data_IF_756177486732
#
_entry.id   IF_756177486732
#
_cell.length_a   1.000
_cell.length_b   1.000
_cell.length_c   1.000
_cell.angle_alpha   90.00
_cell.angle_beta   90.00
_cell.angle_gamma   90.00
#
_symmetry.space_group_name_H-M   'P 1'
#
loop_
_entity.id
_entity.type
_entity.pdbx_description
1 polymer ?
#
# COMPACT_ATOMS: atom_id res chain seq x y z
N UNK A 1 -16.85 11.32 2.24
CA UNK A 1 -16.21 12.39 2.82
C UNK A 1 -17.21 13.99 2.12
N UNK A 2 -16.66 14.36 1.53
CA UNK A 2 -17.56 15.41 0.46
C UNK A 2 -19.09 15.04 0.68
N UNK A 3 -19.52 13.67 0.21
CA UNK A 3 -21.57 13.44 0.62
C UNK A 3 -21.55 13.66 1.64
N UNK A 4 -20.70 13.55 2.96
CA UNK A 4 -20.88 13.11 4.25
C UNK A 4 -20.53 14.85 4.95
N UNK A 5 -20.61 15.72 3.47
CA UNK A 5 -20.38 17.56 4.59
C UNK A 5 -18.82 17.86 5.66
N UNK A 6 -17.73 16.51 4.88
CA UNK A 6 -16.36 16.57 5.69
C UNK A 6 -15.71 17.15 4.47
N UNK A 7 -15.20 18.17 5.30
CA UNK A 7 -14.20 19.30 3.91
C UNK A 7 -12.65 19.06 4.63
N UNK A 8 -12.34 18.47 5.73
CA UNK A 8 -10.87 18.41 6.56
C UNK A 8 -10.63 16.79 6.22
N UNK A 9 -9.42 16.63 5.64
CA UNK A 9 -8.91 15.30 5.69
C UNK A 9 -7.71 14.97 6.07
N UNK A 10 -7.52 14.47 7.18
CA UNK A 10 -6.19 14.15 8.18
C UNK A 10 -5.56 12.80 7.24
N UNK A 11 -4.52 13.75 6.64
CA UNK A 11 -3.52 12.41 5.59
C UNK A 11 -2.25 12.61 5.95
N UNK A 12 -2.21 11.31 6.71
CA UNK A 12 -0.79 11.03 7.15
C UNK A 12 0.36 10.51 5.83
N UNK A 13 0.48 11.10 4.67
CA UNK A 13 1.13 10.83 3.55
C UNK A 13 2.93 11.42 3.93
N UNK A 14 3.75 10.87 4.24
CA UNK A 14 5.03 11.22 4.52
C UNK A 14 5.41 12.48 4.08
N UNK A 15 6.44 13.35 4.70
CA UNK A 15 6.41 14.47 3.64
C UNK A 15 8.05 13.93 2.67
N UNK A 16 8.69 12.87 2.64
CA UNK A 16 9.26 12.59 1.68
C UNK A 16 9.04 11.65 0.22
N UNK A 17 7.35 11.00 0.47
CA UNK A 17 6.78 10.28 -0.25
C UNK A 17 6.50 10.94 -1.59
N UNK A 18 6.01 10.38 -2.68
CA UNK A 18 5.37 10.92 -3.57
C UNK A 18 4.06 10.96 -3.30
N UNK A 19 3.71 10.81 -2.14
CA UNK A 19 1.69 10.20 -2.14
C UNK A 19 1.29 11.60 -1.37
N UNK A 20 2.53 12.25 -0.94
CA UNK A 20 1.58 13.69 -0.23
C UNK A 20 1.25 14.24 -1.87
N UNK A 21 1.94 14.57 -2.73
CA UNK A 21 2.05 15.44 -3.77
C UNK A 21 0.29 14.75 -4.83
N UNK A 22 0.24 13.41 -4.90
CA UNK A 22 -0.80 12.78 -5.42
C UNK A 22 -2.44 13.36 -4.82
N UNK A 23 -2.08 12.51 -3.81
CA UNK A 23 -3.24 13.19 -3.02
C UNK A 23 -3.69 14.29 -2.26
N UNK A 24 -3.03 15.51 -2.71
CA UNK A 24 -2.70 17.21 -2.39
C UNK A 24 -3.89 17.13 -3.48
N UNK A 25 -3.37 16.54 -5.08
CA UNK A 25 -3.38 17.22 -5.72
C UNK A 25 -4.74 16.59 -6.56
N UNK A 26 -4.87 15.38 -6.18
CA UNK A 26 -6.46 14.39 -6.45
C UNK A 26 -7.68 14.90 -5.61
N UNK A 27 -7.22 15.40 -4.42
CA UNK A 27 -8.00 15.71 -3.27
C UNK A 27 -8.67 17.41 -4.00
N UNK A 28 -7.97 17.79 -3.92
CA UNK A 28 -8.22 19.24 -4.29
C UNK A 28 -9.25 19.40 -5.68
N UNK A 29 -8.60 18.85 -6.71
CA UNK A 29 -9.59 18.11 -7.61
C UNK A 29 -10.85 17.97 -7.92
N UNK A 30 -11.37 17.13 -6.50
CA UNK A 30 -12.58 16.34 -6.67
C UNK A 30 -13.38 16.95 -5.30
N UNK A 31 -12.60 17.99 -4.73
CA UNK A 31 -13.12 18.84 -3.86
C UNK A 31 -12.34 20.15 -3.48
N UNK A 32 -13.06 20.89 -4.50
CA UNK A 32 -12.30 22.47 -4.14
C UNK A 32 -11.89 23.35 -2.49
N UNK A 33 -13.04 22.95 -1.91
CA UNK A 33 -13.49 23.46 -0.38
C UNK A 33 -12.23 22.81 0.58
N UNK A 34 -11.64 21.14 0.25
CA UNK A 34 -10.74 20.39 0.97
C UNK A 34 -9.70 21.21 1.73
N UNK A 35 -9.79 21.18 2.91
CA UNK A 35 -8.60 21.16 3.67
C UNK A 35 -7.73 19.78 4.04
N UNK A 36 -6.21 19.87 4.19
CA UNK A 36 -5.49 19.18 4.40
C UNK A 36 -4.77 19.26 5.95
N UNK A 37 -5.30 18.02 6.80
CA UNK A 37 -4.42 18.14 7.87
C UNK A 37 -3.21 17.07 8.01
N UNK A 38 -2.05 17.68 8.12
CA UNK A 38 -1.24 16.62 8.78
C UNK A 38 -0.40 16.47 9.76
N UNK A 39 -0.77 15.28 10.55
CA UNK A 39 -0.40 15.18 11.36
C UNK A 39 1.17 15.72 11.96
N UNK A 40 2.20 15.19 11.43
CA UNK A 40 3.62 15.55 11.39
C UNK A 40 3.96 17.03 11.41
N UNK A 41 2.81 17.47 11.07
CA UNK A 41 3.21 19.34 11.18
C UNK A 41 2.59 19.95 12.95
N UNK A 42 2.10 18.82 13.91
CA UNK A 42 1.63 19.19 14.81
C UNK A 42 2.50 18.82 16.08
N UNK A 43 2.80 19.81 16.59
CA UNK A 43 3.87 19.17 17.99
C UNK A 43 3.48 18.53 19.15
N UNK A 44 2.47 18.48 19.52
CA UNK A 44 1.46 17.37 19.83
C UNK A 44 1.40 16.17 19.51
N UNK A 45 0.89 15.94 18.36
CA UNK A 45 0.79 14.58 17.73
C UNK A 45 2.52 13.90 17.56
N UNK A 46 3.43 14.29 17.16
CA UNK A 46 4.73 14.14 17.12
C UNK A 46 5.15 13.80 18.75
N UNK A 47 4.76 14.62 19.56
CA UNK A 47 5.52 14.24 21.06
C UNK A 47 4.71 12.51 21.81
N UNK A 48 3.39 12.72 21.24
CA UNK A 48 2.82 11.55 21.30
C UNK A 48 2.69 10.39 20.95
N UNK A 49 2.36 10.97 19.45
CA UNK A 49 2.63 9.60 18.67
C UNK A 49 3.76 9.69 17.30
N UNK A 50 5.13 9.71 17.77
CA UNK A 50 5.90 9.69 16.89
C UNK A 50 6.57 9.13 16.03
N UNK A 51 6.26 7.90 16.81
CA UNK A 51 6.97 6.05 16.24
C UNK A 51 6.06 5.47 16.53
N UNK A 52 6.13 3.96 16.48
CA UNK A 52 5.27 3.08 16.09
C UNK A 52 5.25 2.25 17.46
N UNK A 53 6.45 2.12 18.38
CA UNK A 53 6.17 1.89 19.73
C UNK A 53 5.23 2.56 20.49
N UNK A 54 5.19 4.25 20.40
CA UNK A 54 4.56 5.27 21.30
C UNK A 54 3.04 5.34 21.31
N UNK A 55 2.67 4.90 19.61
CA UNK A 55 1.27 4.54 18.93
C UNK A 55 0.85 3.52 19.81
N UNK A 56 1.93 2.47 19.98
CA UNK A 56 1.25 1.02 19.89
C UNK A 56 0.82 0.94 21.88
N UNK A 57 1.98 2.17 22.48
CA UNK A 57 1.28 2.03 23.74
C UNK A 57 -0.02 3.18 23.98
N UNK A 58 -0.11 3.92 23.00
CA UNK A 58 -1.38 4.48 23.46
C UNK A 58 -2.37 3.99 23.02
N UNK A 59 -2.61 3.15 22.08
CA UNK A 59 -3.94 1.85 21.99
C UNK A 59 -3.90 1.05 22.86
N UNK A 60 -2.68 0.43 23.49
CA UNK A 60 -2.85 -0.12 25.03
C UNK A 60 -3.21 0.61 26.06
N UNK A 61 -2.82 2.06 26.78
CA UNK A 61 -3.68 3.07 27.61
C UNK A 61 -4.76 3.02 27.48
N UNK A 62 -5.23 3.63 25.67
CA UNK A 62 -6.99 3.41 25.86
C UNK A 62 -7.76 1.99 25.93
N UNK A 63 -7.07 0.94 26.53
CA UNK A 63 -7.91 -0.07 26.42
C UNK A 63 -8.02 -1.25 24.74
N UNK A 64 -7.45 -0.60 24.42
CA UNK A 64 -7.38 -1.63 22.77
C UNK A 64 -6.15 -2.13 22.86
N UNK A 65 -6.49 -3.50 22.43
CA UNK A 65 -5.16 -4.71 22.93
C UNK A 65 -4.61 -4.55 20.85
N UNK A 66 -3.84 -3.70 20.63
CA UNK A 66 -3.15 -3.77 19.32
C UNK A 66 -2.03 -4.45 19.26
N UNK A 67 -2.63 -5.32 18.59
CA UNK A 67 -1.32 -6.44 18.21
C UNK A 67 -0.09 -5.94 17.35
N UNK A 68 1.08 -5.65 17.37
CA UNK A 68 1.72 -5.26 16.96
C UNK A 68 2.07 -6.35 15.50
N UNK A 69 2.30 -6.25 14.59
CA UNK A 69 3.34 -6.64 13.39
C UNK A 69 4.56 -7.51 13.73
N UNK A 70 4.83 -8.55 13.65
CA UNK A 70 6.35 -8.52 13.83
C UNK A 70 7.12 -7.95 12.79
N UNK A 71 8.24 -7.50 13.33
CA UNK A 71 8.92 -6.42 12.40
C UNK A 71 9.30 -7.43 11.21
N UNK A 72 9.02 -6.44 9.92
CA UNK A 72 9.55 -6.54 9.16
C UNK A 72 10.69 -6.18 8.10
N UNK A 73 11.60 -6.06 7.37
CA UNK A 73 12.57 -5.94 6.87
C UNK A 73 12.58 -5.08 6.15
N UNK A 74 11.34 -4.03 5.53
CA UNK A 74 10.68 -3.77 4.72
C UNK A 74 9.37 -3.43 4.82
N UNK A 75 9.18 -2.30 4.38
CA UNK A 75 7.36 -1.39 3.84
C UNK A 75 7.35 -2.62 2.94
N UNK A 76 5.38 -2.68 2.32
CA UNK A 76 4.97 -2.99 1.90
C UNK A 76 3.62 -1.75 1.15
N UNK A 77 3.21 -1.43 0.16
CA UNK A 77 1.85 -1.51 -0.08
C UNK A 77 1.63 -2.30 -1.15
N UNK A 78 0.10 -2.03 -1.21
CA UNK A 78 -0.05 -3.19 -2.36
C UNK A 78 -2.02 -3.29 -2.79
N UNK A 79 -2.44 -3.14 -4.24
CA UNK A 79 -3.52 -3.12 -4.11
C UNK A 79 -3.80 -4.46 -5.48
N UNK A 80 -5.14 -4.59 -6.36
CA UNK A 80 -5.04 -5.99 -7.10
C UNK A 80 -4.32 -5.57 -8.16
N UNK A 81 -3.54 -4.61 -8.36
CA UNK A 81 -3.10 -4.85 -9.28
C UNK A 81 -1.16 -5.10 -9.55
N UNK A 82 -0.86 -4.80 -8.19
CA UNK A 82 0.60 -5.69 -7.91
C UNK A 82 0.96 -4.68 -6.20
N UNK A 83 2.05 -5.13 -5.95
CA UNK A 83 2.36 -4.91 -4.69
C UNK A 83 3.64 -4.28 -4.62
N UNK A 84 4.15 -3.65 -4.18
CA UNK A 84 6.08 -2.36 -3.76
C UNK A 84 6.28 -2.66 -2.45
N UNK A 85 7.69 -3.25 -2.79
CA UNK A 85 8.97 -3.40 -1.14
C UNK A 85 9.57 -2.60 -1.47
N UNK A 86 9.64 -1.57 -0.38
CA UNK A 86 10.98 -0.61 -0.14
C UNK A 86 11.63 -0.73 1.33
N UNK A 87 12.32 0.33 1.63
CA UNK A 87 12.21 0.73 3.09
C UNK A 87 13.41 0.03 3.47
N UNK A 88 14.08 0.08 4.69
CA UNK A 88 14.29 -0.25 5.71
C UNK A 88 16.03 -0.96 4.92
N UNK A 89 16.26 -2.40 4.78
CA UNK A 89 17.30 -3.50 4.51
C UNK A 89 16.79 -3.53 3.12
N UNK A 90 16.36 -3.07 2.19
CA UNK A 90 15.75 -2.30 1.13
C UNK A 90 16.43 -1.24 0.60
N UNK A 91 16.71 -0.27 1.21
CA UNK A 91 17.92 0.99 1.15
C UNK A 91 18.81 0.65 0.91
N UNK A 92 19.70 -0.54 0.96
CA UNK A 92 20.84 -0.94 0.65
C UNK A 92 21.03 -1.66 -0.65
N UNK A 93 21.98 -0.88 -1.63
CA UNK A 93 21.81 -1.40 -3.19
C UNK A 93 22.00 -3.38 -3.03
N UNK A 94 23.42 -3.39 -2.26
CA UNK A 94 23.63 -4.43 -1.94
C UNK A 94 22.99 -5.91 -0.94
N UNK A 95 21.43 -5.44 -0.36
CA UNK A 95 20.22 -5.88 -0.50
C UNK A 95 19.80 -6.98 -1.90
N UNK A 96 18.73 -7.77 -1.82
CA UNK A 96 18.08 -8.59 -2.50
C UNK A 96 17.06 -8.77 -2.19
N UNK A 97 16.28 -9.06 -3.45
CA UNK A 97 15.40 -9.78 -3.33
C UNK A 97 14.65 -10.87 -2.85
N UNK A 98 15.83 -11.63 -2.68
CA UNK A 98 15.52 -12.96 -1.80
C UNK A 98 15.43 -12.60 -0.19
N UNK A 99 15.30 -11.34 0.35
CA UNK A 99 15.27 -10.98 1.85
C UNK A 99 13.70 -10.88 1.55
N UNK A 100 13.02 -10.60 0.24
CA UNK A 100 11.57 -10.47 0.21
C UNK A 100 10.68 -11.82 0.48
N UNK A 101 9.33 -12.13 0.79
CA UNK A 101 8.18 -12.81 1.22
C UNK A 101 7.49 -12.16 0.15
N UNK A 102 7.13 -12.75 -1.10
CA UNK A 102 6.31 -11.78 -2.23
C UNK A 102 4.85 -12.62 -1.07
N UNK A 103 3.82 -11.59 -1.77
CA UNK A 103 2.40 -11.61 -1.41
C UNK A 103 1.21 -11.82 -2.19
N UNK A 104 1.96 -12.02 -3.93
CA UNK A 104 0.90 -12.19 -4.92
C UNK A 104 1.54 -12.82 -5.92
N UNK A 105 2.96 -13.96 -5.23
CA UNK A 105 3.21 -15.37 -5.86
C UNK A 105 4.02 -15.72 -5.53
N UNK A 106 4.76 -16.90 -6.08
CA UNK A 106 5.87 -17.65 -5.15
C UNK A 106 7.41 -17.07 -5.10
N UNK A 107 8.14 -17.29 -4.45
CA UNK A 107 9.94 -17.68 -4.26
C UNK A 107 10.80 -17.68 -5.80
N UNK A 108 10.36 -17.62 -6.52
CA UNK A 108 10.79 -18.26 -7.83
C UNK A 108 12.30 -18.57 -7.79
N UNK A 109 12.92 -17.67 -7.04
CA UNK A 109 14.74 -18.19 -6.92
C UNK A 109 14.84 -19.08 -5.55
N UNK A 110 14.03 -19.68 -4.83
CA UNK A 110 14.08 -20.59 -4.44
C UNK A 110 14.09 -21.88 -5.19
N UNK A 111 14.90 -22.87 -4.95
CA UNK A 111 15.11 -24.02 -5.92
C UNK A 111 14.06 -25.23 -5.12
N UNK A 112 13.73 -25.04 -4.02
CA UNK A 112 12.94 -26.41 -3.56
C UNK A 112 11.75 -25.68 -3.86
N UNK A 113 11.43 -24.11 -4.44
CA UNK A 113 9.62 -24.27 -5.26
C UNK A 113 9.48 -24.62 -6.57
N UNK A 114 8.82 -25.26 -6.74
CA UNK A 114 8.91 -26.23 -7.91
C UNK A 114 8.03 -25.43 -9.11
N UNK A 115 8.22 -24.68 -10.11
CA UNK A 115 7.38 -24.34 -11.33
C UNK A 115 7.19 -24.95 -12.43
N UNK A 116 6.20 -25.42 -12.45
CA UNK A 116 5.72 -25.97 -14.10
C UNK A 116 5.54 -25.51 -14.82
N UNK A 117 6.21 -25.73 -16.55
CA UNK A 117 5.62 -24.83 -17.50
C UNK A 117 4.00 -24.81 -17.30
N UNK A 118 3.13 -23.68 -17.82
CA UNK A 118 2.00 -23.60 -18.14
C UNK A 118 2.20 -22.79 -19.21
N UNK A 119 0.71 -23.00 -20.46
CA UNK A 119 0.17 -22.88 -21.41
C UNK A 119 -0.86 -21.45 -20.63
N UNK A 120 -1.08 -20.09 -21.25
CA UNK A 120 -1.69 -19.66 -20.32
C UNK A 120 -2.18 -18.68 -21.95
N UNK A 121 -3.76 -18.59 -22.09
CA UNK A 121 -4.51 -17.98 -23.31
C UNK A 121 -5.26 -16.77 -22.88
N UNK A 122 -4.82 -15.28 -23.30
CA UNK A 122 -5.75 -14.22 -23.06
C UNK A 122 -5.85 -13.64 -24.43
N UNK A 123 -6.91 -13.42 -24.43
CA UNK A 123 -8.37 -13.17 -25.67
C UNK A 123 -8.38 -11.48 -25.30
N UNK A 124 -8.31 -10.96 -26.03
CA UNK A 124 -8.84 -9.68 -26.19
C UNK A 124 -10.00 -9.46 -27.20
N UNK A 125 -10.95 -8.47 -26.93
CA UNK A 125 -11.30 -7.36 -27.96
C UNK A 125 -11.52 -6.06 -27.79
N UNK A 126 -11.24 -5.95 -28.53
CA UNK A 126 -11.13 -3.87 -28.63
C UNK A 126 -10.00 -3.28 -27.63
N UNK A 127 -8.68 -3.89 -27.72
CA UNK A 127 -8.28 -3.37 -26.67
C UNK A 127 -8.32 -3.69 -25.34
N UNK A 128 -9.40 -4.81 -24.64
CA UNK A 128 -10.48 -5.00 -23.38
C UNK A 128 -9.72 -6.57 -23.48
N UNK A 129 -9.24 -7.04 -22.33
CA UNK A 129 -9.07 -8.62 -22.15
C UNK A 129 -9.88 -9.17 -21.52
N UNK A 130 -10.66 -9.84 -22.49
CA UNK A 130 -12.28 -10.39 -22.04
C UNK A 130 -12.64 -12.30 -22.09
N UNK A 131 -10.97 -12.93 -21.58
CA UNK A 131 -11.28 -14.46 -21.17
C UNK A 131 -9.62 -14.89 -20.75
N UNK A 132 -9.55 -15.73 -20.08
CA UNK A 132 -8.29 -16.30 -19.76
C UNK A 132 -8.67 -17.65 -19.94
N UNK A 133 -7.85 -18.28 -20.84
CA UNK A 133 -7.93 -19.99 -21.10
C UNK A 133 -9.22 -20.39 -21.49
N UNK A 134 -10.02 -19.46 -22.35
CA UNK A 134 -11.39 -19.93 -23.51
C UNK A 134 -12.23 -19.42 -22.00
N UNK A 135 -11.82 -19.23 -20.48
CA UNK A 135 -13.02 -18.61 -19.84
C UNK A 135 -13.32 -16.80 -19.84
N UNK A 136 -14.19 -16.83 -19.84
CA UNK A 136 -15.17 -15.30 -19.97
C UNK A 136 -14.64 -14.27 -18.50
N UNK A 137 -14.07 -13.53 -18.49
CA UNK A 137 -13.95 -12.99 -17.42
C UNK A 137 -15.00 -11.79 -17.31
N UNK A 138 -15.59 -11.45 -16.14
CA UNK A 138 -17.00 -10.16 -16.22
C UNK A 138 -15.98 -8.46 -15.34
N UNK A 139 -14.54 -9.29 -14.90
CA UNK A 139 -14.05 -7.93 -14.39
C UNK A 139 -13.41 -7.49 -15.80
N UNK A 140 -13.97 -7.77 -17.05
CA UNK A 140 -13.21 -7.27 -17.43
C UNK A 140 -14.11 -6.96 -19.24
N UNK A 141 -15.32 -6.49 -18.87
CA UNK A 141 -16.21 -6.47 -19.95
C UNK A 141 -16.94 -4.53 -19.41
N UNK A 142 -16.09 -3.86 -19.07
CA UNK A 142 -16.58 -2.32 -19.07
C UNK A 142 -15.53 -1.40 -19.67
#
# INVERSE_FOLDING_TARGET
MKEDGVNIWGDGSTYKGNDIERFYRYGLLTNAELQIYKPWLDTDFIDELGGRHEMSEFMIACGFDYKMSVEKAYSTDSNMLGATHEAKDLEFLNSSVKIVNPIMGVKFWDESVKIPAEVVTVRFEQGHPVALNGKPSAMMLR
#
